data_IF_796353317403
#
_entry.id   IF_796353317403
#
_cell.length_a   1.000
_cell.length_b   1.000
_cell.length_c   1.000
_cell.angle_alpha   90.00
_cell.angle_beta   90.00
_cell.angle_gamma   90.00
#
_symmetry.space_group_name_H-M   'P 1'
#
loop_
_entity.id
_entity.type
_entity.pdbx_description
1 polymer ?
#
# COMPACT_ATOMS: atom_id res chain seq x y z
N UNK A 1 -28.67 -19.32 7.40
CA UNK A 1 -27.73 -18.30 8.27
C UNK A 1 -26.77 -18.32 6.81
N UNK A 2 -26.88 -17.42 6.52
CA UNK A 2 -26.16 -16.74 5.34
C UNK A 2 -24.68 -16.10 6.07
N UNK A 3 -23.65 -16.72 6.18
CA UNK A 3 -22.74 -16.40 7.19
C UNK A 3 -22.19 -14.78 5.85
N UNK A 4 -22.12 -14.27 6.61
CA UNK A 4 -21.76 -12.99 5.35
C UNK A 4 -20.50 -13.07 5.13
N UNK A 5 -19.95 -12.01 4.22
CA UNK A 5 -18.13 -12.58 3.84
C UNK A 5 -17.37 -11.78 4.79
N UNK A 6 -16.52 -12.20 5.97
CA UNK A 6 -15.88 -11.73 6.72
C UNK A 6 -14.55 -11.63 6.03
N UNK A 7 -14.01 -10.96 6.81
CA UNK A 7 -12.61 -10.19 6.57
C UNK A 7 -11.80 -11.47 7.13
N UNK A 8 -10.79 -12.32 6.63
CA UNK A 8 -9.90 -13.11 7.16
C UNK A 8 -8.81 -12.14 7.60
N UNK A 9 -8.21 -12.03 8.91
CA UNK A 9 -7.13 -11.28 9.17
C UNK A 9 -5.47 -11.71 9.21
N UNK A 10 -4.49 -12.02 9.04
CA UNK A 10 -3.28 -12.32 9.11
C UNK A 10 -3.47 -12.89 10.97
N UNK A 11 -3.28 -14.07 11.31
CA UNK A 11 -3.46 -14.62 12.65
C UNK A 11 -2.61 -14.03 13.66
N UNK A 12 -0.97 -13.92 13.41
CA UNK A 12 -0.40 -13.29 14.22
C UNK A 12 -0.21 -11.70 14.07
N UNK A 13 -1.57 -11.27 14.82
CA UNK A 13 -1.69 -9.53 14.05
C UNK A 13 -0.48 -8.96 15.26
N UNK A 14 -0.03 -9.61 16.54
CA UNK A 14 0.95 -8.80 16.81
C UNK A 14 2.53 -8.89 16.84
N UNK A 15 2.96 -9.81 15.65
CA UNK A 15 4.19 -10.56 15.29
C UNK A 15 4.22 -10.32 13.94
N UNK A 16 5.11 -8.65 13.99
CA UNK A 16 5.70 -8.02 12.91
C UNK A 16 6.58 -8.46 11.97
N UNK A 17 6.94 -9.07 12.57
CA UNK A 17 8.78 -10.61 12.12
C UNK A 17 7.91 -11.75 11.72
N UNK A 18 6.72 -12.39 12.23
CA UNK A 18 6.33 -13.66 11.67
C UNK A 18 5.34 -13.43 10.26
N UNK A 19 4.67 -12.44 10.20
CA UNK A 19 4.37 -11.40 9.33
C UNK A 19 5.52 -10.87 7.81
N UNK A 20 6.55 -10.17 8.27
CA UNK A 20 7.20 -10.24 7.30
C UNK A 20 7.82 -11.82 6.77
N UNK A 21 8.13 -12.79 7.24
CA UNK A 21 8.21 -14.11 6.99
C UNK A 21 7.42 -14.64 6.16
N UNK A 22 6.26 -14.73 6.59
CA UNK A 22 4.96 -15.32 5.77
C UNK A 22 5.11 -14.56 4.57
N UNK A 23 5.26 -13.01 4.63
CA UNK A 23 5.06 -12.53 3.12
C UNK A 23 5.95 -12.94 2.11
N UNK A 24 7.34 -13.25 2.44
CA UNK A 24 8.37 -13.53 1.87
C UNK A 24 8.29 -15.02 1.59
N UNK A 25 8.07 -15.65 2.03
CA UNK A 25 7.65 -17.34 1.84
C UNK A 25 6.83 -17.10 1.17
N UNK A 26 5.51 -16.96 0.72
CA UNK A 26 4.19 -17.08 0.06
C UNK A 26 4.71 -16.45 -0.97
N UNK A 27 5.47 -15.46 -1.03
CA UNK A 27 5.97 -14.43 -2.66
C UNK A 27 6.88 -15.78 -2.85
N UNK A 28 7.45 -16.13 -2.37
CA UNK A 28 8.75 -17.06 -3.10
C UNK A 28 7.76 -18.37 -3.74
N UNK A 29 7.19 -18.66 -2.76
CA UNK A 29 6.12 -19.91 -3.35
C UNK A 29 5.22 -19.14 -4.91
N UNK A 30 4.76 -18.53 -4.69
CA UNK A 30 4.17 -17.89 -5.66
C UNK A 30 5.06 -17.63 -6.53
N UNK A 31 6.28 -17.52 -6.89
CA UNK A 31 7.31 -17.11 -8.08
C UNK A 31 7.89 -18.62 -8.21
N UNK A 32 7.66 -19.48 -7.61
CA UNK A 32 8.34 -20.98 -8.41
C UNK A 32 7.42 -21.72 -8.34
N UNK A 33 6.10 -21.56 -8.76
CA UNK A 33 5.07 -22.29 -8.46
C UNK A 33 3.99 -22.01 -9.29
N UNK A 34 3.16 -20.32 -9.06
CA UNK A 34 2.28 -20.16 -9.95
C UNK A 34 3.02 -19.38 -11.38
N UNK A 35 3.89 -18.29 -10.96
CA UNK A 35 4.63 -17.16 -12.29
C UNK A 35 5.64 -18.29 -12.72
N UNK A 36 5.70 -19.63 -12.26
CA UNK A 36 7.25 -20.28 -13.60
C UNK A 36 7.08 -19.84 -14.67
N UNK A 37 8.47 -19.16 -15.02
CA UNK A 37 9.01 -19.26 -16.31
C UNK A 37 8.00 -18.34 -17.23
N UNK A 38 7.13 -17.62 -16.53
CA UNK A 38 6.77 -16.05 -16.53
C UNK A 38 8.26 -15.17 -17.40
N UNK A 39 7.59 -14.83 -18.45
CA UNK A 39 8.97 -14.19 -19.01
C UNK A 39 9.20 -12.45 -18.76
N UNK A 40 7.90 -11.71 -17.70
CA UNK A 40 8.05 -10.20 -17.65
C UNK A 40 8.81 -10.57 -16.11
N UNK A 41 8.99 -11.97 -15.55
CA UNK A 41 9.62 -12.02 -14.30
C UNK A 41 10.94 -10.96 -14.51
N UNK A 42 11.40 -10.15 -13.55
CA UNK A 42 12.80 -10.07 -13.45
C UNK A 42 13.65 -10.80 -12.45
N UNK A 43 14.35 -11.93 -13.09
CA UNK A 43 14.98 -12.83 -11.60
C UNK A 43 16.33 -13.01 -11.62
N UNK A 44 16.33 -11.50 -11.05
CA UNK A 44 17.85 -10.31 -10.77
C UNK A 44 17.30 -10.14 -9.69
N UNK A 45 16.16 -9.79 -9.36
CA UNK A 45 15.25 -9.40 -8.22
C UNK A 45 15.14 -10.10 -7.03
N UNK A 46 15.59 -9.94 -5.69
CA UNK A 46 15.05 -10.68 -4.58
C UNK A 46 13.48 -10.36 -4.30
N UNK A 47 12.98 -11.15 -3.38
CA UNK A 47 11.87 -10.84 -2.70
C UNK A 47 12.22 -10.36 -1.33
N UNK A 48 12.03 -9.14 -0.94
CA UNK A 48 12.01 -8.54 0.00
C UNK A 48 11.61 -7.30 0.59
N UNK A 49 10.82 -7.39 1.93
CA UNK A 49 10.32 -6.33 2.45
C UNK A 49 11.29 -5.23 3.10
N UNK A 50 10.27 -4.22 3.11
CA UNK A 50 11.49 -2.86 3.81
C UNK A 50 9.82 -2.11 4.77
N UNK A 51 10.74 -0.94 5.05
CA UNK A 51 9.80 -0.42 5.71
C UNK A 51 8.73 -0.52 6.89
N UNK A 52 8.82 -1.81 6.93
CA UNK A 52 7.06 -2.24 8.03
C UNK A 52 7.10 -0.92 9.09
N UNK A 53 6.30 -0.37 9.01
CA UNK A 53 5.77 0.24 10.28
C UNK A 53 4.27 -0.17 10.59
N UNK A 54 3.60 0.30 12.06
CA UNK A 54 2.12 0.29 12.37
C UNK A 54 1.60 2.04 11.81
N UNK A 55 0.54 2.01 11.41
CA UNK A 55 -0.21 3.46 11.20
C UNK A 55 -1.70 3.26 11.23
N UNK A 56 -2.20 3.82 12.34
CA UNK A 56 -3.50 3.63 12.57
C UNK A 56 -3.80 1.88 12.69
N UNK A 57 -4.95 1.43 12.26
CA UNK A 57 -5.32 0.18 12.22
C UNK A 57 -4.33 -0.88 11.49
N UNK A 58 -3.34 -0.31 10.38
CA UNK A 58 -2.57 -1.11 9.43
C UNK A 58 -1.22 -1.08 9.83
N UNK A 59 -0.70 -2.36 9.06
CA UNK A 59 0.83 -2.40 9.21
C UNK A 59 0.76 -2.22 7.94
N UNK A 60 1.79 -1.27 7.46
CA UNK A 60 2.27 -0.54 6.05
C UNK A 60 3.38 -1.58 6.01
N UNK A 61 3.79 -2.08 4.76
CA UNK A 61 5.01 -2.49 4.33
C UNK A 61 5.38 -2.25 3.00
N UNK A 62 6.38 -2.25 2.36
CA UNK A 62 7.04 -1.87 1.23
C UNK A 62 7.56 -3.37 0.78
N UNK A 63 6.92 -3.95 -0.49
CA UNK A 63 7.32 -5.23 -1.25
C UNK A 63 7.97 -5.33 -2.33
N UNK A 64 9.12 -5.81 -2.59
CA UNK A 64 9.55 -5.66 -3.66
C UNK A 64 9.84 -7.45 -3.66
N UNK A 65 9.46 -7.73 -4.91
CA UNK A 65 9.08 -9.24 -5.83
C UNK A 65 9.73 -8.96 -7.19
N UNK A 66 10.11 -9.98 -7.82
CA UNK A 66 10.43 -9.82 -9.46
C UNK A 66 9.29 -9.08 -10.25
N UNK A 67 8.27 -9.38 -10.05
CA UNK A 67 7.23 -8.95 -10.98
C UNK A 67 6.59 -7.60 -10.32
N UNK A 68 7.04 -7.11 -9.00
CA UNK A 68 6.18 -5.57 -8.43
C UNK A 68 6.68 -5.00 -7.45
N UNK A 69 6.89 -3.68 -7.54
CA UNK A 69 7.11 -2.82 -5.96
C UNK A 69 5.45 -2.56 -5.80
N UNK A 70 5.53 -3.01 -4.76
CA UNK A 70 4.20 -2.19 -3.79
C UNK A 70 3.90 -2.00 -2.93
N UNK A 71 3.34 -1.56 -2.24
CA UNK A 71 3.06 -1.47 -0.30
C UNK A 71 2.07 -1.94 -0.41
N UNK A 72 1.61 -3.11 0.81
CA UNK A 72 1.12 -3.84 1.23
C UNK A 72 0.46 -3.28 2.72
N UNK A 73 -1.07 -3.09 2.93
CA UNK A 73 -1.12 -3.04 4.30
C UNK A 73 -2.67 -4.19 4.94
N UNK A 74 -2.10 -4.38 5.99
CA UNK A 74 -2.43 -5.20 6.46
C UNK A 74 -3.38 -5.70 8.02
N UNK A 75 -4.68 -5.38 7.79
CA UNK A 75 -5.60 -4.45 8.83
C UNK A 75 -5.21 -5.72 10.24
N UNK A 76 -5.25 -4.57 11.17
CA UNK A 76 -4.49 -4.95 12.76
C UNK A 76 -6.41 -5.30 13.18
N UNK A 77 -7.51 -5.23 12.85
CA UNK A 77 -9.12 -5.66 13.34
C UNK A 77 -9.58 -5.12 11.79
N UNK A 78 -11.05 -6.36 11.66
CA UNK A 78 -11.65 -6.41 10.50
C UNK A 78 -12.28 -4.57 10.65
N UNK A 79 -11.51 -4.07 9.41
CA UNK A 79 -12.38 -2.83 8.34
C UNK A 79 -13.28 -2.51 8.27
N UNK A 80 -13.82 -1.51 8.32
CA UNK A 80 -15.17 -0.95 7.91
C UNK A 80 -15.25 -1.11 6.54
N UNK A 81 -14.88 -2.25 6.28
CA UNK A 81 -15.39 -2.17 4.73
C UNK A 81 -15.78 -3.40 4.00
N UNK A 82 -16.94 -2.93 3.27
CA UNK A 82 -17.47 -4.43 2.58
C UNK A 82 -16.83 -4.92 1.33
N UNK A 83 -17.07 -6.27 1.55
CA UNK A 83 -15.87 -7.58 1.00
C UNK A 83 -16.80 -7.27 -0.61
N UNK A 84 -15.99 -7.02 -1.70
CA UNK A 84 -16.78 -7.40 -3.04
C UNK A 84 -17.50 -8.84 -2.68
N UNK A 85 -18.77 -9.09 -3.43
CA UNK A 85 -19.03 -10.00 -3.88
C UNK A 85 -17.87 -11.62 -4.69
N UNK A 86 -17.93 -12.42 -3.87
CA UNK A 86 -16.59 -13.62 -4.53
C UNK A 86 -15.23 -13.26 -3.87
N UNK A 87 -14.70 -12.19 -3.14
CA UNK A 87 -14.05 -11.66 -2.61
C UNK A 87 -13.75 -12.21 -0.62
N UNK A 88 -14.87 -13.41 -0.48
CA UNK A 88 -14.49 -13.85 0.92
C UNK A 88 -12.92 -14.69 1.34
N UNK A 89 -12.93 -14.88 2.07
CA UNK A 89 -11.89 -15.96 2.32
C UNK A 89 -12.42 -17.62 2.27
N UNK A 90 -13.61 -17.72 1.82
CA UNK A 90 -14.20 -18.99 1.82
C UNK A 90 -14.01 -19.39 0.25
N UNK A 91 -14.52 -18.62 -0.70
CA UNK A 91 -14.61 -18.25 -2.35
C UNK A 91 -13.34 -17.73 -2.68
N UNK A 92 -12.28 -17.26 -1.90
CA UNK A 92 -11.08 -17.26 -2.38
C UNK A 92 -10.04 -18.36 -2.18
N UNK A 93 -10.54 -19.01 -1.42
CA UNK A 93 -9.63 -20.80 -1.20
C UNK A 93 -9.66 -21.49 -2.49
N UNK A 94 -8.74 -21.80 -3.17
CA UNK A 94 -8.64 -22.06 -4.27
C UNK A 94 -9.01 -21.78 -5.64
N UNK A 95 -8.80 -19.88 -5.27
CA UNK A 95 -9.17 -19.05 -7.00
C UNK A 95 -7.73 -19.54 -7.38
N UNK A 96 -8.35 -18.91 -8.59
CA UNK A 96 -6.78 -18.52 -8.92
C UNK A 96 -5.63 -17.26 -8.71
N UNK A 97 -4.66 -17.35 -7.90
CA UNK A 97 -3.86 -16.23 -8.01
C UNK A 97 -3.85 -15.14 -9.02
N UNK A 98 -4.29 -13.57 -8.47
CA UNK A 98 -4.71 -12.66 -9.14
C UNK A 98 -3.00 -11.67 -8.13
N UNK A 99 -2.86 -10.95 -9.40
CA UNK A 99 -1.89 -9.75 -8.46
C UNK A 99 -2.59 -8.42 -7.85
N UNK A 100 -3.42 -8.32 -8.86
CA UNK A 100 -4.62 -6.70 -8.68
C UNK A 100 -6.00 -7.46 -8.10
N UNK A 101 -6.45 -7.70 -7.48
CA UNK A 101 -7.88 -7.71 -7.44
C UNK A 101 -9.04 -6.36 -7.62
N UNK A 102 -10.44 -6.53 -6.82
CA UNK A 102 -10.91 -5.22 -7.25
C UNK A 102 -10.52 -3.97 -6.43
N UNK A 103 -10.84 -2.52 -6.94
CA UNK A 103 -10.11 -1.64 -6.29
C UNK A 103 -10.72 -1.34 -4.92
N UNK A 104 -10.23 -0.83 -4.05
CA UNK A 104 -11.16 -0.49 -2.67
C UNK A 104 -10.86 1.11 -2.31
N UNK A 105 -11.25 1.46 -1.28
CA UNK A 105 -11.29 2.67 -0.67
C UNK A 105 -10.85 2.56 0.86
N UNK A 106 -10.11 3.31 1.08
CA UNK A 106 -10.16 2.90 3.13
C UNK A 106 -9.61 4.18 3.01
N UNK A 107 -9.19 4.43 4.57
CA UNK A 107 -8.81 5.96 5.09
C UNK A 107 -7.65 5.77 5.85
N UNK A 108 -6.17 6.34 5.46
CA UNK A 108 -4.61 6.26 5.99
C UNK A 108 -4.60 7.40 6.66
N UNK A 109 -4.33 7.85 7.88
CA UNK A 109 -3.78 9.28 8.38
C UNK A 109 -4.97 10.19 8.33
N UNK A 110 -6.25 9.64 8.01
CA UNK A 110 -7.45 10.57 7.94
C UNK A 110 -7.63 11.16 6.38
N UNK A 111 -6.65 10.43 5.72
CA UNK A 111 -7.10 10.81 4.42
C UNK A 111 -7.38 9.44 3.37
N UNK A 112 -8.57 9.23 2.50
CA UNK A 112 -8.97 8.47 1.84
C UNK A 112 -7.82 7.97 0.43
N UNK A 113 -7.18 6.85 0.50
CA UNK A 113 -6.75 5.71 0.04
C UNK A 113 -7.07 5.07 -1.20
N UNK A 114 -7.12 5.06 -2.15
CA UNK A 114 -7.35 3.55 -3.16
C UNK A 114 -6.17 2.53 -2.97
N UNK A 115 -6.55 1.30 -2.92
CA UNK A 115 -5.87 0.13 -3.22
C UNK A 115 -6.41 -1.29 -3.80
N UNK A 116 -6.01 -2.00 -4.51
CA UNK A 116 -6.59 -3.30 -4.89
C UNK A 116 -6.66 -4.49 -3.59
N UNK A 117 -7.77 -4.96 -3.36
CA UNK A 117 -8.14 -5.70 -2.32
C UNK A 117 -6.91 -7.39 -2.93
N UNK A 118 -6.41 -7.78 -2.09
CA UNK A 118 -5.53 -9.07 -2.16
C UNK A 118 -6.44 -10.32 -0.90
N UNK A 119 -6.01 -11.21 -1.47
CA UNK A 119 -6.28 -12.68 -0.50
C UNK A 119 -4.98 -13.69 -1.27
N UNK A 120 -4.48 -14.03 -0.13
CA UNK A 120 -3.01 -14.92 0.07
C UNK A 120 -3.79 -15.84 1.21
N UNK A 121 -3.79 -17.41 1.12
CA UNK A 121 -3.66 -18.08 1.92
C UNK A 121 -2.87 -18.01 2.91
N UNK A 122 -3.15 -17.89 4.32
CA UNK A 122 -1.94 -18.13 4.87
C UNK A 122 -1.02 -16.39 5.35
N UNK A 123 -1.95 -15.29 4.70
CA UNK A 123 -1.75 -14.02 4.89
C UNK A 123 -3.37 -13.65 5.03
N UNK A 124 -4.57 -13.91 4.56
CA UNK A 124 -5.85 -13.35 4.97
C UNK A 124 -5.87 -11.94 3.85
N UNK A 125 -7.02 -11.57 4.33
CA UNK A 125 -7.47 -10.08 3.21
C UNK A 125 -6.06 -9.11 3.79
N UNK A 126 -5.33 -8.20 2.30
CA UNK A 126 -4.52 -7.37 2.48
C UNK A 126 -5.11 -6.07 1.48
N UNK A 127 -4.47 -5.16 1.65
CA UNK A 127 -4.54 -3.85 0.75
C UNK A 127 -3.68 -3.67 -0.20
N UNK A 128 -3.69 -3.86 -1.55
CA UNK A 128 -2.22 -3.52 -2.14
C UNK A 128 -2.34 -2.41 -3.52
N UNK A 129 -1.44 -1.43 -2.93
CA UNK A 129 -0.78 -0.03 -3.75
C UNK A 129 0.12 -0.96 -4.77
N UNK A 130 0.32 -0.61 -6.10
CA UNK A 130 1.03 -0.64 -7.05
C UNK A 130 1.92 0.21 -7.11
N UNK A 131 3.41 0.31 -7.27
CA UNK A 131 4.07 1.18 -7.53
C UNK A 131 5.11 0.97 -8.77
N UNK A 132 5.26 -0.07 -8.67
CA UNK A 132 6.23 -0.11 -10.30
C UNK A 132 5.42 -1.88 -10.51
N UNK A 133 4.70 -1.96 -11.62
CA UNK A 133 4.82 -3.59 -12.12
C UNK A 133 5.57 -4.02 -13.46
N UNK A 134 6.68 -3.09 -13.57
CA UNK A 134 7.65 -3.44 -15.10
C UNK A 134 8.94 -3.13 -14.27
N UNK A 135 9.17 -4.15 -13.46
CA UNK A 135 10.64 -4.36 -13.15
C UNK A 135 11.82 -4.86 -14.07
N UNK A 136 11.64 -4.90 -15.33
CA UNK A 136 12.66 -5.62 -15.92
C UNK A 136 13.89 -4.79 -16.35
N UNK A 137 13.44 -3.49 -16.20
CA UNK A 137 14.73 -2.07 -16.89
C UNK A 137 15.55 -2.22 -15.42
N UNK A 138 15.48 -2.75 -14.28
CA UNK A 138 15.89 -2.67 -12.81
C UNK A 138 17.21 -3.84 -13.34
N UNK A 139 18.67 -3.42 -12.71
CA UNK A 139 19.89 -4.40 -12.16
C UNK A 139 19.41 -5.23 -11.38
N UNK A 140 18.87 -4.56 -10.28
CA UNK A 140 19.26 -5.20 -8.72
C UNK A 140 18.43 -4.50 -8.09
N UNK A 141 17.88 -4.89 -6.58
CA UNK A 141 16.61 -4.17 -5.77
C UNK A 141 16.88 -2.72 -5.54
N UNK A 142 18.37 -2.43 -5.36
CA UNK A 142 18.88 -1.19 -4.74
C UNK A 142 18.49 -0.04 -5.87
N UNK A 143 18.48 -0.18 -6.63
CA UNK A 143 18.42 0.42 -8.50
C UNK A 143 16.78 1.01 -8.28
N UNK A 144 15.83 -0.26 -8.30
CA UNK A 144 13.82 -0.13 -7.55
C UNK A 144 14.07 0.48 -6.33
N UNK A 145 14.77 0.71 -5.69
CA UNK A 145 14.60 1.66 -4.21
C UNK A 145 15.21 2.87 -4.64
N UNK A 146 16.73 2.99 -4.75
CA UNK A 146 16.99 4.39 -5.39
C UNK A 146 16.10 5.05 -6.23
N UNK A 147 15.27 4.71 -7.61
CA UNK A 147 14.51 5.19 -8.15
C UNK A 147 13.35 5.85 -7.32
N UNK A 148 12.97 4.78 -6.58
CA UNK A 148 11.35 5.23 -5.85
C UNK A 148 11.84 6.35 -4.69
N UNK A 149 13.16 6.56 -4.59
CA UNK A 149 13.30 7.56 -3.39
C UNK A 149 13.01 8.57 -3.76
N UNK A 150 13.67 9.03 -5.24
CA UNK A 150 13.46 10.05 -5.94
C UNK A 150 11.98 10.67 -6.20
N UNK A 151 11.28 8.91 -6.31
CA UNK A 151 9.78 9.96 -6.54
C UNK A 151 9.22 10.00 -5.60
N UNK A 152 9.42 9.46 -4.44
CA UNK A 152 9.50 10.39 -2.90
C UNK A 152 9.37 11.60 -2.72
N UNK A 153 11.07 11.72 -3.24
CA UNK A 153 11.19 13.27 -3.50
C UNK A 153 10.24 13.89 -3.79
N UNK A 154 10.39 13.54 -4.69
CA UNK A 154 9.66 14.78 -6.23
C UNK A 154 8.18 15.20 -5.77
N UNK A 155 7.66 13.52 -4.90
CA UNK A 155 5.94 13.99 -4.41
C UNK A 155 5.98 14.73 -3.89
N UNK A 156 6.86 14.62 -2.58
CA UNK A 156 6.76 15.53 -1.46
C UNK A 156 7.09 17.00 -1.49
N UNK A 157 8.38 17.20 -2.61
CA UNK A 157 8.14 18.61 -3.33
C UNK A 157 6.93 18.81 -3.66
N UNK A 158 6.46 18.78 -4.75
CA UNK A 158 4.94 18.80 -5.39
C UNK A 158 4.15 18.58 -4.01
N UNK A 159 3.99 18.16 -3.32
CA UNK A 159 2.70 18.07 -2.04
C UNK A 159 3.23 19.25 -1.70
N UNK A 160 4.37 19.96 -1.21
CA UNK A 160 5.12 20.84 -0.28
C UNK A 160 4.43 22.14 -1.44
N UNK A 161 4.92 21.88 -2.78
CA UNK A 161 4.38 23.30 -3.52
C UNK A 161 3.00 23.16 -3.66
N UNK A 162 2.03 22.03 -3.84
CA UNK A 162 0.52 21.88 -3.68
C UNK A 162 0.20 22.43 -2.72
N UNK A 163 0.69 22.53 -1.18
CA UNK A 163 0.07 23.05 -0.01
C UNK A 163 0.66 24.92 0.08
N UNK A 164 1.51 25.04 -0.79
CA UNK A 164 1.65 26.58 -1.05
C UNK A 164 1.08 27.46 -1.42
N UNK A 165 0.13 26.52 -2.97
CA UNK A 165 -0.66 27.19 -3.65
C UNK A 165 -2.19 26.94 -3.23
N UNK A 166 -2.38 26.41 -2.57
CA UNK A 166 -4.12 26.66 -2.24
C UNK A 166 -4.60 27.66 -1.86
N UNK A 167 -5.51 28.16 -2.43
CA UNK A 167 -6.22 29.22 -2.75
C UNK A 167 -6.63 29.78 -1.20
N UNK A 168 -7.31 29.15 -0.56
CA UNK A 168 -7.50 28.87 1.24
C UNK A 168 -5.96 29.98 2.08
N UNK A 169 -5.04 29.08 1.73
CA UNK A 169 -4.08 30.15 2.47
C UNK A 169 -3.93 31.72 1.96
N UNK A 170 -3.67 31.44 0.43
CA UNK A 170 -3.42 32.71 -0.07
C UNK A 170 -4.63 33.89 0.55
N UNK A 171 -5.83 33.24 0.99
CA UNK A 171 -6.65 34.46 1.43
C UNK A 171 -6.47 34.16 3.08
N UNK A 172 -6.58 33.19 3.90
CA UNK A 172 -5.50 33.19 5.28
C UNK A 172 -4.82 34.17 5.55
N UNK A 173 -3.40 34.59 4.62
CA UNK A 173 -2.35 35.46 4.72
C UNK A 173 -2.42 36.85 4.36
N UNK A 174 -3.46 37.01 3.11
CA UNK A 174 -4.16 37.79 2.92
C UNK A 174 -4.46 38.70 4.10
N UNK A 175 -5.44 38.29 4.82
CA UNK A 175 -6.79 38.36 6.11
C UNK A 175 -5.68 39.20 7.11
N UNK A 176 -4.27 38.02 7.47
CA UNK A 176 -3.49 38.64 8.40
C UNK A 176 -2.23 39.57 8.11
N UNK A 177 -2.20 39.84 7.00
CA UNK A 177 -1.61 40.79 6.30
C UNK A 177 -2.53 42.22 6.80
N UNK A 178 -3.72 42.28 6.57
CA UNK A 178 -4.67 43.07 6.80
C UNK A 178 -4.59 43.74 7.83
N UNK A 179 -4.72 42.93 8.80
CA UNK A 179 -4.83 42.89 10.55
C UNK A 179 -3.81 43.35 11.23
N UNK A 180 -2.53 43.55 10.14
CA UNK A 180 -0.83 44.38 11.16
C UNK A 180 -0.86 45.67 10.45
N UNK A 181 -1.86 45.97 9.38
CA UNK A 181 -1.75 47.17 9.13
C UNK A 181 -3.12 47.97 9.30
N UNK A 182 -3.95 47.96 10.20
CA UNK A 182 -4.36 48.61 11.18
C UNK A 182 -3.35 49.30 12.38
N UNK A 183 -2.89 50.54 12.43
CA UNK A 183 -2.24 51.14 13.50
C UNK A 183 -3.37 51.83 14.41
N UNK A 184 -3.65 51.66 16.00
CA UNK A 184 -4.71 51.94 16.73
C UNK A 184 -5.23 53.36 16.27
N UNK A 185 -6.37 53.33 16.49
CA UNK A 185 -7.13 54.50 16.95
C UNK A 185 -6.27 55.24 18.19
N UNK A 186 -5.82 56.35 18.00
CA UNK A 186 -5.63 57.34 18.91
C UNK A 186 -5.66 59.12 18.50
#
# INVERSE_FOLDING_TARGET
MLIEPSWQLFQELDDDRALVERVIALHAALRNEILAGDPMLNPKLPIEVRALRRIDDWRALLLLTPWMLARLFFPLRVPAIELPTGWSAAEQQGAAYQVLGPRMCFDLLGQPQQAHLGYLQGLGHYLLQPICLNLEPYPDADAVFAAWADVIRVRDEHMEAARRDCPLQREISRRELFKRLRPGDD
#
